data_IF_552349094764
#
_entry.id   IF_552349094764
#
_cell.length_a   1.000
_cell.length_b   1.000
_cell.length_c   1.000
_cell.angle_alpha   90.00
_cell.angle_beta   90.00
_cell.angle_gamma   90.00
#
_symmetry.space_group_name_H-M   'P 1'
#
loop_
_entity.id
_entity.type
_entity.pdbx_description
1 polymer ?
#
# COMPACT_ATOMS: atom_id res chain seq x y z
N UNK A 1 -8.39 16.92 13.56
CA UNK A 1 -7.24 16.34 13.35
C UNK A 1 -7.44 16.31 11.64
N UNK A 2 -6.99 16.42 10.76
CA UNK A 2 -7.17 16.32 9.21
C UNK A 2 -7.22 15.51 8.41
N UNK A 3 -8.43 14.73 7.98
CA UNK A 3 -8.32 13.84 7.57
C UNK A 3 -7.32 13.47 6.47
N UNK A 4 -6.36 12.35 6.66
CA UNK A 4 -5.33 12.51 5.18
C UNK A 4 -3.79 12.61 5.98
N UNK A 5 -3.56 12.96 7.38
CA UNK A 5 -2.64 12.59 7.94
C UNK A 5 -2.05 11.79 8.66
N UNK A 6 -0.79 11.15 7.65
CA UNK A 6 -0.16 10.07 7.97
C UNK A 6 0.89 10.67 9.79
N UNK A 7 0.41 9.52 10.24
CA UNK A 7 1.47 9.71 11.63
C UNK A 7 0.37 10.43 12.77
N UNK A 8 -0.10 9.78 13.84
CA UNK A 8 -1.18 10.00 15.04
C UNK A 8 -0.72 9.95 16.38
N UNK A 9 0.53 9.70 16.57
CA UNK A 9 1.42 9.24 18.29
C UNK A 9 2.36 9.84 17.75
N UNK A 10 2.94 10.64 17.10
CA UNK A 10 4.72 10.63 16.92
C UNK A 10 5.44 10.08 17.08
N UNK A 11 5.04 9.03 16.86
CA UNK A 11 6.37 7.46 17.10
C UNK A 11 6.94 7.63 16.08
N UNK A 12 7.08 7.72 14.85
CA UNK A 12 7.88 7.76 13.20
C UNK A 12 8.93 8.87 14.17
N UNK A 13 9.07 10.17 14.32
CA UNK A 13 9.79 11.12 15.48
C UNK A 13 10.73 10.57 16.34
N UNK A 14 9.92 9.86 17.35
CA UNK A 14 10.13 9.12 18.26
C UNK A 14 10.93 8.04 17.91
N UNK A 15 10.93 7.24 17.03
CA UNK A 15 11.76 6.22 16.42
C UNK A 15 12.73 6.52 16.07
N UNK A 16 13.29 8.03 15.46
CA UNK A 16 14.54 8.41 15.20
C UNK A 16 15.76 8.50 16.35
N UNK A 17 15.12 8.33 17.96
CA UNK A 17 15.88 8.14 18.71
C UNK A 17 16.16 6.89 19.23
N UNK A 18 15.73 6.11 18.30
CA UNK A 18 16.22 4.84 18.91
C UNK A 18 17.99 4.59 17.64
N UNK A 19 18.14 4.81 17.30
CA UNK A 19 19.11 5.20 16.43
C UNK A 19 20.85 5.70 17.33
N UNK A 20 20.22 6.30 18.50
CA UNK A 20 21.05 6.67 19.83
C UNK A 20 21.83 7.65 20.20
N UNK A 21 21.60 8.50 19.17
CA UNK A 21 22.03 10.01 19.18
C UNK A 21 21.32 11.17 19.34
N UNK A 22 21.85 12.61 18.77
CA UNK A 22 20.89 13.19 18.97
C UNK A 22 20.06 13.42 17.79
N UNK A 23 18.58 14.45 17.30
CA UNK A 23 18.20 14.43 16.48
C UNK A 23 17.65 16.03 16.69
N UNK A 24 17.87 16.31 15.60
CA UNK A 24 17.94 17.94 15.16
C UNK A 24 16.20 18.11 14.11
N UNK A 25 15.98 19.01 14.43
CA UNK A 25 14.51 19.41 13.64
C UNK A 25 14.60 20.91 13.32
N UNK A 26 14.82 21.03 11.91
CA UNK A 26 14.69 23.29 11.23
C UNK A 26 13.95 22.92 10.58
N UNK A 27 12.96 24.11 11.13
CA UNK A 27 11.79 24.29 9.99
C UNK A 27 11.34 25.91 9.84
N UNK A 28 12.07 26.53 9.04
CA UNK A 28 11.66 28.18 8.38
C UNK A 28 12.67 28.55 9.69
N UNK A 29 11.54 28.95 11.39
CA UNK A 29 12.08 30.43 12.20
C UNK A 29 11.89 28.95 13.38
N UNK A 30 11.88 27.64 12.89
CA UNK A 30 11.41 26.77 14.42
C UNK A 30 13.19 25.80 14.62
N UNK A 31 14.01 25.89 15.52
CA UNK A 31 15.25 24.70 15.82
C UNK A 31 14.80 24.73 16.70
N UNK A 32 14.92 22.97 16.83
CA UNK A 32 14.82 22.21 17.74
C UNK A 32 15.80 20.64 17.90
N UNK A 33 16.47 20.81 19.03
CA UNK A 33 17.87 19.52 19.26
C UNK A 33 16.77 18.84 20.36
N UNK A 34 16.93 17.42 20.18
CA UNK A 34 16.06 16.20 20.80
C UNK A 34 17.66 15.48 20.81
N UNK A 35 18.42 15.76 22.37
CA UNK A 35 19.49 14.90 23.31
C UNK A 35 19.00 14.34 24.60
N UNK A 36 19.37 12.94 23.83
CA UNK A 36 18.65 12.32 25.08
C UNK A 36 19.51 12.41 26.32
N UNK A 37 20.46 12.38 26.66
CA UNK A 37 21.67 12.52 27.86
C UNK A 37 21.11 13.93 28.41
N UNK A 38 21.09 14.90 27.51
CA UNK A 38 21.13 16.46 28.12
C UNK A 38 19.29 16.53 28.76
N UNK A 39 18.52 15.69 28.22
CA UNK A 39 16.90 15.85 28.46
C UNK A 39 16.91 15.11 29.86
N UNK A 40 17.61 13.73 30.04
CA UNK A 40 17.68 13.16 31.26
C UNK A 40 18.45 13.61 32.73
N UNK A 41 19.66 14.57 32.19
CA UNK A 41 20.75 15.44 33.25
C UNK A 41 19.41 16.44 33.92
N UNK A 42 18.94 17.17 32.73
CA UNK A 42 17.99 18.27 33.08
C UNK A 42 16.77 17.90 33.79
N UNK A 43 15.91 16.55 33.50
CA UNK A 43 14.97 16.29 34.39
C UNK A 43 15.37 15.34 35.86
N UNK A 44 16.65 14.85 35.45
CA UNK A 44 17.52 14.91 37.24
C UNK A 44 17.52 15.97 38.29
N UNK A 45 18.11 16.61 37.69
CA UNK A 45 18.49 18.05 38.47
C UNK A 45 16.99 18.69 38.39
N UNK A 46 16.20 18.83 37.74
CA UNK A 46 14.75 19.66 38.34
C UNK A 46 13.82 19.01 39.32
N UNK A 47 14.16 17.78 39.12
CA UNK A 47 13.46 17.21 39.89
C UNK A 47 14.13 16.08 41.42
N UNK A 48 15.39 16.48 41.58
CA UNK A 48 15.83 16.40 42.45
C UNK A 48 16.31 14.58 42.83
N UNK A 49 16.33 14.15 41.28
CA UNK A 49 16.32 12.69 40.71
C UNK A 49 18.16 12.42 41.43
N UNK A 50 18.59 10.90 41.94
CA UNK A 50 19.87 10.30 41.89
C UNK A 50 20.19 10.36 40.08
N UNK A 51 21.39 10.32 40.21
CA UNK A 51 22.11 10.33 38.77
C UNK A 51 21.99 9.13 37.89
N UNK A 52 21.45 7.54 38.83
CA UNK A 52 21.10 6.83 38.23
C UNK A 52 19.81 6.49 37.77
N UNK A 53 19.11 7.70 38.59
CA UNK A 53 17.58 7.34 38.33
C UNK A 53 16.95 6.93 36.94
N UNK A 54 16.27 6.68 35.93
CA UNK A 54 15.27 6.22 34.92
C UNK A 54 14.71 7.56 34.83
N UNK A 55 14.69 8.33 33.49
CA UNK A 55 14.24 9.58 33.06
C UNK A 55 14.43 9.74 31.67
N UNK A 56 13.20 10.19 31.26
CA UNK A 56 12.31 9.95 29.89
C UNK A 56 13.91 11.24 29.27
N UNK A 57 14.27 10.28 27.78
CA UNK A 57 15.63 11.51 27.21
C UNK A 57 14.54 12.54 25.80
N UNK A 58 13.23 12.48 26.21
CA UNK A 58 12.55 12.82 25.24
C UNK A 58 11.42 13.64 25.70
N UNK A 59 11.43 14.40 26.65
CA UNK A 59 10.47 15.55 27.11
C UNK A 59 10.61 16.51 27.24
N UNK A 60 11.82 17.25 26.82
CA UNK A 60 12.81 18.54 26.81
C UNK A 60 13.23 18.25 25.31
N UNK A 61 13.28 19.37 24.19
CA UNK A 61 14.19 19.82 23.61
C UNK A 61 14.92 20.84 23.78
N UNK A 62 15.94 21.10 23.33
CA UNK A 62 16.86 22.49 23.64
C UNK A 62 16.32 23.19 22.26
N UNK A 63 16.39 24.40 22.25
CA UNK A 63 15.94 25.61 21.28
C UNK A 63 17.25 25.69 20.30
N UNK A 64 17.19 25.56 19.31
CA UNK A 64 17.74 25.88 18.16
C UNK A 64 17.69 27.57 17.32
N UNK A 65 18.97 28.01 17.27
CA UNK A 65 18.77 28.88 16.07
C UNK A 65 18.70 28.88 14.66
N UNK A 66 17.80 28.75 13.81
CA UNK A 66 17.58 28.73 12.58
C UNK A 66 18.88 29.08 11.57
N UNK A 67 19.24 30.05 12.52
CA UNK A 67 20.06 31.55 11.33
C UNK A 67 21.65 31.09 12.07
N UNK A 68 21.62 30.60 13.05
CA UNK A 68 23.30 29.77 13.49
C UNK A 68 23.88 29.48 12.22
N UNK A 69 25.08 29.47 11.74
CA UNK A 69 25.93 28.85 10.76
C UNK A 69 25.99 27.16 11.13
N UNK A 70 25.56 26.88 12.08
CA UNK A 70 25.79 25.90 12.02
C UNK A 70 24.32 24.63 12.10
N UNK A 71 23.18 25.56 11.67
CA UNK A 71 22.20 24.87 11.16
C UNK A 71 22.25 24.04 9.98
N UNK A 72 21.51 23.18 10.15
CA UNK A 72 21.13 22.40 8.96
C UNK A 72 20.71 23.27 7.65
N UNK A 73 19.83 23.81 8.17
CA UNK A 73 19.20 24.87 7.07
C UNK A 73 20.51 25.50 6.04
N UNK A 74 21.55 25.93 6.97
CA UNK A 74 22.68 27.01 6.43
C UNK A 74 23.60 26.20 5.90
N UNK A 75 23.21 24.70 5.35
CA UNK A 75 24.39 24.18 4.59
C UNK A 75 23.59 24.22 2.84
N UNK A 76 24.52 24.37 2.20
CA UNK A 76 24.28 24.19 0.42
C UNK A 76 23.42 23.51 0.09
N UNK A 77 23.60 21.98 0.52
CA UNK A 77 22.78 20.85 0.09
C UNK A 77 21.56 20.94 0.31
N UNK A 78 21.10 22.08 1.51
CA UNK A 78 19.90 22.12 1.77
C UNK A 78 19.41 23.37 1.63
N UNK A 79 19.92 24.26 1.16
CA UNK A 79 18.71 25.59 0.64
C UNK A 79 17.67 25.62 0.36
N UNK A 80 17.09 24.70 -0.51
CA UNK A 80 16.11 24.35 -1.32
C UNK A 80 15.08 23.91 -0.15
N UNK A 81 15.35 23.27 0.91
CA UNK A 81 14.30 23.00 1.83
C UNK A 81 13.91 23.61 2.67
N UNK A 82 12.54 23.53 3.34
CA UNK A 82 11.40 24.18 4.04
C UNK A 82 11.98 23.69 5.56
N UNK A 83 12.13 22.42 5.54
CA UNK A 83 12.08 22.00 6.41
C UNK A 83 13.21 20.59 6.53
N UNK A 84 14.58 20.45 7.44
CA UNK A 84 15.55 19.65 7.42
C UNK A 84 15.44 18.63 8.95
N UNK A 85 15.22 17.63 9.17
CA UNK A 85 15.38 16.50 9.91
C UNK A 85 16.89 16.21 10.17
N UNK A 86 17.53 16.20 10.90
CA UNK A 86 18.88 15.17 11.31
C UNK A 86 18.70 14.51 12.65
N UNK A 87 19.36 12.98 12.17
CA UNK A 87 19.67 12.03 13.04
C UNK A 87 21.03 11.31 13.26
N UNK A 88 21.84 11.76 14.33
CA UNK A 88 23.40 10.89 14.28
C UNK A 88 22.86 9.47 14.95
N UNK A 89 23.74 8.52 13.24
CA UNK A 89 23.63 7.11 13.68
C UNK A 89 24.77 6.33 14.54
N UNK A 90 24.50 6.45 16.18
CA UNK A 90 25.52 6.02 16.54
C UNK A 90 26.17 4.39 15.85
N UNK A 91 25.27 3.85 15.64
CA UNK A 91 25.58 2.22 15.30
C UNK A 91 26.57 1.97 14.32
N UNK A 92 27.73 1.22 13.70
CA UNK A 92 27.70 1.00 12.51
C UNK A 92 26.33 -0.12 12.11
N UNK A 93 26.33 -0.69 12.59
CA UNK A 93 25.08 -1.82 12.59
C UNK A 93 23.97 -1.42 11.98
N UNK A 94 23.32 -0.47 12.35
CA UNK A 94 22.36 0.87 12.11
C UNK A 94 22.49 1.41 11.23
N UNK A 95 23.38 1.67 11.03
CA UNK A 95 23.56 2.63 9.75
C UNK A 95 23.59 1.82 8.46
N UNK A 96 24.12 0.53 8.43
CA UNK A 96 24.04 -0.65 7.46
C UNK A 96 22.99 -1.05 7.35
N UNK A 97 22.06 -1.45 8.21
CA UNK A 97 20.48 -1.62 7.93
C UNK A 97 20.19 -0.86 7.46
N UNK A 98 20.18 0.75 8.14
CA UNK A 98 19.41 1.88 7.14
C UNK A 98 19.47 2.08 5.57
N UNK A 99 20.87 2.03 5.18
CA UNK A 99 21.30 1.79 4.11
C UNK A 99 20.40 0.70 3.38
N UNK A 100 20.27 -0.39 3.68
CA UNK A 100 19.64 -1.61 3.30
C UNK A 100 18.14 -1.45 2.85
N UNK A 101 17.76 -1.09 4.24
CA UNK A 101 16.35 -0.56 4.40
C UNK A 101 16.33 0.88 2.86
N UNK A 102 16.88 1.64 2.79
CA UNK A 102 16.86 2.76 1.58
C UNK A 102 16.62 2.38 0.20
N UNK A 103 18.08 1.07 0.23
CA UNK A 103 18.03 0.36 -1.12
C UNK A 103 16.81 -0.38 -1.35
N UNK A 104 16.07 -1.05 -0.22
CA UNK A 104 14.91 -1.59 -0.79
C UNK A 104 13.82 -0.86 -0.64
N UNK A 105 13.92 0.03 -0.22
CA UNK A 105 12.04 1.01 -0.11
C UNK A 105 11.03 0.53 -1.08
N UNK A 106 10.00 0.44 -0.56
CA UNK A 106 8.93 0.63 -2.07
C UNK A 106 8.76 1.55 -2.83
N UNK A 107 8.78 1.72 -3.82
CA UNK A 107 8.40 2.71 -4.83
C UNK A 107 7.09 2.91 -4.59
N UNK A 108 6.21 1.51 -4.19
CA UNK A 108 4.36 1.63 -4.70
C UNK A 108 4.01 3.03 -3.67
N UNK A 109 5.44 3.38 -2.32
CA UNK A 109 4.71 4.30 -1.35
C UNK A 109 4.01 5.17 -1.80
N UNK A 110 4.67 5.92 -2.89
CA UNK A 110 4.63 6.91 -3.38
C UNK A 110 2.82 7.15 -3.97
N UNK A 111 2.17 6.19 -3.92
CA UNK A 111 0.41 5.68 -4.44
C UNK A 111 -0.48 6.30 -3.56
N UNK A 112 -0.44 6.22 -2.64
CA UNK A 112 -0.80 7.27 -1.18
C UNK A 112 -0.65 8.22 -0.93
N UNK A 113 0.33 8.83 -1.47
CA UNK A 113 0.90 10.26 -0.85
C UNK A 113 -0.44 11.12 -1.86
N UNK A 114 -0.66 12.50 -0.72
CA UNK A 114 -2.45 13.12 -1.64
C UNK A 114 -1.15 14.07 -2.74
N UNK A 115 -0.52 14.36 -2.82
CA UNK A 115 0.13 14.99 -3.83
C UNK A 115 1.40 14.58 -4.55
N UNK A 116 1.92 15.18 -5.82
CA UNK A 116 2.82 14.24 -6.80
C UNK A 116 4.10 15.01 -6.05
N UNK A 117 5.14 13.81 -5.75
CA UNK A 117 6.23 14.27 -4.70
C UNK A 117 7.26 13.18 -4.96
N UNK A 118 8.37 13.45 -5.69
CA UNK A 118 9.87 13.26 -5.75
C UNK A 118 10.67 12.58 -4.32
N UNK A 119 10.59 11.49 -4.37
CA UNK A 119 11.56 11.13 -3.25
C UNK A 119 12.77 10.69 -3.62
N UNK A 120 14.09 11.32 -3.17
CA UNK A 120 15.33 10.95 -3.35
C UNK A 120 15.73 10.43 -2.06
N UNK A 121 16.44 9.26 -2.62
CA UNK A 121 17.07 8.33 -1.24
C UNK A 121 18.72 8.33 -1.92
N UNK A 122 19.53 8.98 -0.85
CA UNK A 122 20.77 8.86 -1.26
C UNK A 122 21.87 8.48 -0.20
N UNK A 123 22.60 7.84 -1.04
CA UNK A 123 23.67 7.51 0.85
C UNK A 123 25.09 8.11 0.01
N UNK A 124 26.05 8.89 0.85
CA UNK A 124 27.01 9.87 0.45
C UNK A 124 28.07 8.46 0.11
N UNK A 125 28.69 8.70 -1.10
CA UNK A 125 29.57 7.69 -1.78
C UNK A 125 29.09 6.86 -2.27
N UNK A 126 27.79 6.35 -2.39
CA UNK A 126 26.75 5.62 -3.07
C UNK A 126 26.26 5.61 -4.03
N UNK A 127 25.03 5.14 -4.57
CA UNK A 127 23.62 5.37 -5.41
C UNK A 127 22.69 6.09 -5.29
N UNK A 128 22.29 7.01 -5.75
CA UNK A 128 21.42 7.90 -5.64
C UNK A 128 19.88 7.36 -6.29
N UNK A 129 19.03 7.00 -5.83
CA UNK A 129 17.58 6.66 -6.02
C UNK A 129 16.42 7.77 -6.17
N UNK A 130 16.03 8.06 -7.44
CA UNK A 130 14.84 8.51 -7.32
C UNK A 130 13.16 7.82 -7.78
N UNK A 131 12.42 8.32 -6.35
CA UNK A 131 11.40 7.53 -6.76
C UNK A 131 10.06 8.69 -7.12
N UNK A 132 9.29 8.69 -7.98
CA UNK A 132 8.41 9.68 -8.54
C UNK A 132 7.29 9.32 -8.94
N UNK A 133 5.65 10.01 -8.97
CA UNK A 133 4.23 9.61 -9.33
C UNK A 133 4.43 10.69 -10.43
N UNK A 134 3.92 10.16 -11.71
CA UNK A 134 3.07 11.00 -12.35
C UNK A 134 1.51 10.52 -12.41
N UNK A 135 0.77 11.31 -13.13
CA UNK A 135 -0.67 10.80 -13.39
C UNK A 135 -0.27 10.80 -15.58
N UNK A 136 -1.21 10.25 -15.79
CA UNK A 136 -1.51 9.95 -17.09
C UNK A 136 -3.30 9.53 -17.29
N UNK A 137 -4.03 10.39 -17.26
CA UNK A 137 -5.12 10.24 -17.54
C UNK A 137 -5.83 9.58 -15.69
N UNK A 138 -6.81 8.40 -16.33
CA UNK A 138 -6.82 7.50 -14.87
C UNK A 138 -5.97 6.40 -14.46
N UNK A 139 -4.63 6.86 -14.98
CA UNK A 139 -3.32 5.95 -14.66
C UNK A 139 -2.56 6.93 -13.52
N UNK A 140 -1.75 6.18 -12.67
CA UNK A 140 -0.85 6.41 -11.97
C UNK A 140 0.39 5.64 -12.62
N UNK A 141 1.87 6.71 -13.40
CA UNK A 141 2.91 6.00 -13.34
C UNK A 141 3.73 6.04 -12.28
N UNK A 142 4.37 4.98 -11.72
CA UNK A 142 5.52 4.88 -10.79
C UNK A 142 6.70 5.10 -11.43
N UNK A 143 7.61 6.16 -11.61
CA UNK A 143 9.60 5.33 -11.52
C UNK A 143 9.74 5.34 -10.61
N UNK A 144 10.78 4.70 -10.58
CA UNK A 144 11.48 4.12 -9.59
C UNK A 144 13.74 4.65 -10.30
N UNK A 145 13.73 4.99 -11.08
CA UNK A 145 14.67 5.41 -11.81
C UNK A 145 15.24 4.19 -12.75
N UNK A 146 14.68 2.91 -12.36
CA UNK A 146 15.37 1.99 -13.15
C UNK A 146 14.04 1.46 -14.01
N UNK A 147 13.11 1.48 -13.65
CA UNK A 147 11.11 0.96 -13.91
C UNK A 147 10.61 1.31 -13.89
N UNK A 148 9.56 1.38 -14.83
CA UNK A 148 8.09 2.50 -14.44
C UNK A 148 7.39 1.24 -14.28
N UNK A 149 6.12 1.45 -13.61
CA UNK A 149 4.73 0.71 -13.41
C UNK A 149 3.65 1.77 -13.09
N UNK A 150 2.36 0.87 -13.56
CA UNK A 150 1.66 1.70 -14.53
C UNK A 150 0.02 1.02 -13.13
N UNK A 151 -0.38 2.06 -13.05
CA UNK A 151 -1.22 1.45 -11.35
C UNK A 151 -2.55 2.03 -11.90
N UNK A 152 -3.92 2.11 -11.33
CA UNK A 152 -4.99 2.30 -11.40
C UNK A 152 -5.19 2.24 -9.46
N UNK A 153 -5.32 3.72 -9.20
CA UNK A 153 -5.94 3.55 -7.60
C UNK A 153 -7.59 4.24 -7.53
N UNK A 154 -8.10 3.42 -6.97
CA UNK A 154 -9.35 3.06 -6.45
C UNK A 154 -9.65 3.40 -4.97
N UNK A 155 -10.33 4.54 -4.65
CA UNK A 155 -10.56 4.71 -3.44
C UNK A 155 -11.55 5.29 -2.56
N UNK A 156 -12.08 4.91 -1.43
CA UNK A 156 -12.95 5.00 -0.54
C UNK A 156 -12.91 5.38 1.11
N UNK A 157 -13.79 6.26 1.11
CA UNK A 157 -13.96 6.47 2.74
C UNK A 157 -15.01 5.78 3.92
N UNK A 158 -14.64 4.74 4.28
CA UNK A 158 -15.14 3.43 5.10
C UNK A 158 -16.11 4.35 6.21
N UNK A 159 -17.14 4.35 6.71
CA UNK A 159 -17.53 4.79 7.67
C UNK A 159 -18.17 3.44 8.86
N UNK A 160 -16.99 3.65 9.74
CA UNK A 160 -17.23 2.15 10.57
C UNK A 160 -18.20 2.62 11.72
N UNK A 161 -19.09 1.95 11.44
CA UNK A 161 -20.85 1.92 11.82
C UNK A 161 -21.11 0.84 12.88
N UNK A 162 -20.59 -0.49 12.04
CA UNK A 162 -20.69 -1.85 13.48
C UNK A 162 -19.85 -1.82 14.43
N UNK A 163 -21.05 -1.64 15.46
CA UNK A 163 -20.51 -1.83 17.08
C UNK A 163 -19.40 -2.57 17.29
N UNK A 164 -19.27 -3.71 16.98
CA UNK A 164 -18.32 -4.71 17.41
C UNK A 164 -17.35 -3.99 16.34
N UNK A 165 -16.96 -4.21 15.17
CA UNK A 165 -15.88 -3.04 14.71
C UNK A 165 -15.41 -1.93 15.70
N UNK A 166 -16.18 -1.27 16.04
CA UNK A 166 -15.85 0.30 16.74
C UNK A 166 -15.25 -0.51 17.81
N UNK A 167 -15.69 -1.14 18.51
CA UNK A 167 -15.46 -1.49 19.80
C UNK A 167 -14.09 -2.60 19.82
N UNK A 168 -13.34 -2.82 18.88
CA UNK A 168 -12.21 -3.81 18.09
C UNK A 168 -11.26 -2.73 17.74
N UNK A 169 -11.75 -1.36 17.34
CA UNK A 169 -10.50 -0.61 16.73
C UNK A 169 -9.79 0.29 17.86
N UNK A 170 -10.34 0.12 18.86
CA UNK A 170 -9.90 0.86 20.61
C UNK A 170 -8.88 2.27 19.85
N UNK A 171 -8.16 2.67 19.55
CA UNK A 171 -7.59 3.88 19.43
C UNK A 171 -7.60 4.35 17.87
N UNK A 172 -8.29 3.96 16.74
CA UNK A 172 -9.13 3.76 16.00
C UNK A 172 -10.57 4.62 15.79
N UNK A 173 -11.11 4.19 16.62
CA UNK A 173 -12.42 5.04 17.04
C UNK A 173 -12.88 6.07 16.74
N UNK A 174 -11.54 6.62 16.82
CA UNK A 174 -11.76 8.37 17.23
C UNK A 174 -12.17 8.79 15.44
N UNK A 175 -12.14 8.08 14.40
CA UNK A 175 -12.13 8.87 13.31
C UNK A 175 -13.51 8.25 12.20
N UNK A 176 -14.19 9.44 11.96
CA UNK A 176 -16.00 9.30 11.45
C UNK A 176 -15.64 8.55 10.32
N UNK A 177 -14.55 8.61 9.75
CA UNK A 177 -13.97 7.80 8.02
C UNK A 177 -12.63 7.13 8.24
N UNK A 178 -12.63 6.09 7.75
CA UNK A 178 -11.60 5.48 7.68
C UNK A 178 -11.09 5.24 5.81
N UNK A 179 -10.15 5.92 5.43
CA UNK A 179 -9.45 5.75 4.02
C UNK A 179 -8.96 4.38 3.86
N UNK A 180 -10.06 3.63 2.77
CA UNK A 180 -9.15 2.46 2.32
C UNK A 180 -8.95 2.70 0.46
N UNK A 181 -7.80 2.17 0.06
CA UNK A 181 -7.40 2.63 -1.38
C UNK A 181 -6.82 0.84 -1.85
N UNK A 182 -7.68 0.61 -2.70
CA UNK A 182 -6.71 -0.18 -4.02
C UNK A 182 -6.29 0.21 -5.42
N UNK A 183 -4.81 -0.13 -5.00
CA UNK A 183 -3.90 0.17 -5.97
C UNK A 183 -3.53 -1.49 -7.34
N UNK A 184 -3.98 -1.24 -7.60
CA UNK A 184 -4.27 -2.36 -9.01
C UNK A 184 -2.87 -2.19 -9.94
N UNK A 185 -2.33 -3.14 -10.03
CA UNK A 185 -0.85 -3.04 -11.47
C UNK A 185 -1.65 -3.14 -12.45
N UNK A 186 -1.40 -2.42 -13.24
CA UNK A 186 -1.95 -2.59 -15.17
C UNK A 186 -0.29 -3.04 -15.67
N UNK A 187 -0.76 -4.24 -16.81
CA UNK A 187 0.50 -4.72 -17.89
C UNK A 187 1.35 -5.75 -16.93
N UNK A 188 0.87 -5.78 -15.63
CA UNK A 188 1.79 -6.67 -14.82
C UNK A 188 1.05 -7.92 -14.29
N UNK A 189 2.05 -8.85 -14.25
CA UNK A 189 1.39 -10.52 -13.93
C UNK A 189 1.94 -10.42 -12.62
N UNK A 190 1.60 -9.14 -11.94
CA UNK A 190 1.81 -9.62 -10.32
C UNK A 190 1.51 -10.53 -9.43
N UNK A 191 2.82 -11.36 -8.49
CA UNK A 191 2.01 -12.14 -7.61
C UNK A 191 1.25 -11.48 -6.75
N UNK A 192 0.25 -12.64 -5.55
CA UNK A 192 -0.54 -12.18 -4.59
C UNK A 192 0.03 -10.49 -4.23
N UNK A 193 -1.08 -9.72 -4.13
CA UNK A 193 -1.10 -8.28 -3.27
C UNK A 193 -0.72 -8.73 -1.89
N UNK A 194 -0.72 -7.20 -1.58
CA UNK A 194 -0.08 -7.23 0.22
C UNK A 194 -0.96 -6.36 0.74
N UNK A 195 -1.14 -6.40 2.30
CA UNK A 195 -1.72 -5.26 3.06
C UNK A 195 -1.23 -4.41 3.09
N UNK A 196 -0.94 -2.91 3.25
CA UNK A 196 -0.05 -1.72 3.49
C UNK A 196 -0.88 -1.40 4.66
N UNK A 197 -0.57 -0.71 5.87
CA UNK A 197 -0.56 0.59 6.59
C UNK A 197 0.08 1.71 6.07
N UNK A 198 -0.13 1.83 5.23
CA UNK A 198 0.84 3.39 4.34
C UNK A 198 2.01 2.58 3.76
N UNK A 199 2.60 1.58 5.03
CA UNK A 199 3.84 0.93 4.47
C UNK A 199 3.60 -0.59 4.33
N UNK A 200 4.26 -1.54 3.59
CA UNK A 200 3.86 -3.24 3.34
C UNK A 200 3.83 -3.69 5.19
N UNK A 201 2.76 -4.51 5.10
CA UNK A 201 2.84 -5.70 5.53
C UNK A 201 3.00 -6.87 5.32
N UNK A 202 3.87 -8.01 5.63
CA UNK A 202 3.91 -9.06 5.43
C UNK A 202 3.13 -10.12 5.33
N UNK A 203 1.70 -9.49 5.23
CA UNK A 203 0.54 -10.53 5.28
C UNK A 203 -0.19 -9.95 3.76
N UNK A 204 -0.24 -11.39 3.36
CA UNK A 204 -0.92 -11.37 1.52
C UNK A 204 -2.07 -10.66 1.75
N UNK A 205 -2.35 -10.29 0.67
CA UNK A 205 -4.24 -10.48 0.66
C UNK A 205 -4.71 -11.37 -0.06
N UNK A 206 -3.82 -12.20 -1.14
CA UNK A 206 -4.19 -12.87 -1.68
C UNK A 206 -4.99 -12.84 -2.91
N UNK A 207 -5.49 -11.55 -2.95
CA UNK A 207 -6.08 -10.89 -4.61
C UNK A 207 -4.92 -9.93 -5.00
N UNK A 208 -5.07 -9.47 -6.18
CA UNK A 208 -3.92 -8.75 -7.14
C UNK A 208 -3.70 -7.11 -5.84
N UNK A 209 -2.83 -6.57 -6.50
CA UNK A 209 -2.26 -5.28 -6.04
C UNK A 209 -2.28 -4.93 -4.83
N UNK A 210 -2.16 -3.61 -4.05
CA UNK A 210 -2.12 -3.04 -2.85
C UNK A 210 -3.51 -2.63 -1.85
N UNK A 211 -3.61 -3.56 -1.22
CA UNK A 211 -4.99 -2.67 -0.09
C UNK A 211 -4.13 -2.15 0.97
N UNK A 212 -4.30 -0.61 0.95
CA UNK A 212 -3.93 0.22 2.07
C UNK A 212 -4.76 1.06 2.81
N UNK A 213 -4.69 0.43 4.22
CA UNK A 213 -5.98 0.92 5.08
C UNK A 213 -4.80 1.52 5.76
N UNK A 214 -5.62 2.33 7.25
CA UNK A 214 -5.27 1.59 8.73
C UNK A 214 -5.68 0.69 9.82
N UNK A 215 -5.04 -0.48 9.02
CA UNK A 215 -5.55 -2.14 9.18
C UNK A 215 -4.92 -1.60 10.69
N UNK A 216 -4.84 -2.64 11.93
CA UNK A 216 -5.38 -3.25 13.05
C UNK A 216 -4.25 -4.24 13.31
N UNK A 217 -2.77 -3.93 13.58
CA UNK A 217 -1.38 -4.48 13.14
C UNK A 217 -1.37 -5.22 14.60
N UNK A 218 -0.31 -6.36 14.76
CA UNK A 218 0.34 -6.87 15.67
C UNK A 218 1.53 -5.65 16.27
N UNK A 219 2.09 -5.79 17.83
CA UNK A 219 2.72 -4.58 18.29
C UNK A 219 3.80 -4.54 17.68
N UNK A 220 5.14 -5.33 16.18
CA UNK A 220 5.97 -4.65 15.49
C UNK A 220 5.38 -4.27 14.24
N UNK A 221 4.00 -4.27 13.88
CA UNK A 221 3.65 -3.83 12.88
C UNK A 221 3.71 -4.30 11.12
N UNK A 222 3.90 -5.59 11.64
CA UNK A 222 4.63 -6.69 10.47
C UNK A 222 3.12 -7.45 9.99
N UNK A 223 2.16 -7.37 10.54
CA UNK A 223 1.25 -8.42 10.44
C UNK A 223 -0.13 -8.10 11.11
N UNK A 224 -1.36 -8.66 9.57
CA UNK A 224 -2.40 -8.30 10.12
C UNK A 224 -3.17 -9.15 11.76
N UNK A 225 -3.88 -8.56 12.39
CA UNK A 225 -4.29 -9.29 12.94
C UNK A 225 -5.79 -9.47 13.25
N UNK A 226 -6.57 -10.90 13.58
CA UNK A 226 -7.84 -10.78 13.05
C UNK A 226 -8.56 -10.28 13.89
N UNK A 227 -9.92 -9.92 14.19
CA UNK A 227 -10.36 -9.19 14.44
C UNK A 227 -11.46 -8.01 13.83
N UNK A 228 -12.79 -7.71 14.51
CA UNK A 228 -13.83 -7.33 13.97
C UNK A 228 -13.95 -6.33 12.83
N UNK A 229 -12.62 -5.41 13.63
CA UNK A 229 -12.33 -3.90 12.54
C UNK A 229 -11.72 -4.19 11.40
N UNK A 230 -10.71 -5.39 11.85
CA UNK A 230 -10.35 -5.69 9.77
C UNK A 230 -10.60 -6.53 9.30
N UNK A 231 -11.65 -7.22 9.63
CA UNK A 231 -13.11 -7.87 8.92
C UNK A 231 -14.34 -7.04 8.41
N UNK A 232 -14.29 -5.89 8.84
CA UNK A 232 -15.51 -5.31 8.15
C UNK A 232 -14.77 -4.02 7.55
N UNK A 233 -13.35 -3.72 7.47
CA UNK A 233 -13.04 -3.44 6.28
C UNK A 233 -12.13 -4.49 5.44
N UNK A 234 -12.32 -5.33 5.66
CA UNK A 234 -11.83 -6.62 4.18
C UNK A 234 -13.35 -6.71 3.78
N UNK A 235 -13.86 -6.45 4.15
CA UNK A 235 -15.79 -6.62 3.25
C UNK A 235 -15.75 -5.19 2.66
N UNK A 236 -15.42 -3.72 3.15
CA UNK A 236 -15.10 -3.17 2.48
C UNK A 236 -14.56 -3.23 1.49
N UNK A 237 -13.51 -3.71 1.33
CA UNK A 237 -12.31 -3.86 0.54
C UNK A 237 -12.72 -4.80 -0.81
N UNK A 238 -13.20 -5.63 0.10
CA UNK A 238 -14.38 -7.20 -1.23
C UNK A 238 -15.13 -5.97 -2.20
N UNK A 239 -15.96 -5.31 -1.69
CA UNK A 239 -16.77 -4.16 -2.02
C UNK A 239 -16.08 -3.29 -3.61
N UNK A 240 -15.45 -2.27 -2.84
CA UNK A 240 -14.61 -1.60 -3.36
C UNK A 240 -13.68 -1.97 -4.78
N UNK A 241 -12.72 -3.59 -4.48
CA UNK A 241 -12.18 -4.19 -5.46
C UNK A 241 -13.56 -4.85 -6.79
N UNK A 242 -14.68 -4.92 -6.28
CA UNK A 242 -15.46 -5.87 -7.15
C UNK A 242 -16.56 -4.90 -8.25
N UNK A 243 -16.64 -3.52 -7.73
CA UNK A 243 -16.76 -2.21 -8.33
C UNK A 243 -16.17 -1.74 -9.10
N UNK A 244 -14.79 -1.89 -9.32
CA UNK A 244 -13.43 -1.30 -9.88
C UNK A 244 -13.15 -2.45 -10.98
N UNK A 245 -12.70 -3.70 -10.40
CA UNK A 245 -12.09 -5.04 -11.16
C UNK A 245 -12.05 -4.75 -13.04
N UNK A 246 -13.57 -4.26 -13.09
CA UNK A 246 -14.03 -4.28 -14.86
C UNK A 246 -13.14 -3.22 -15.04
N UNK A 247 -12.84 -2.75 -14.97
CA UNK A 247 -12.01 -1.00 -15.40
C UNK A 247 -10.78 -1.48 -15.49
N UNK A 248 -10.18 -2.80 -15.08
CA UNK A 248 -8.70 -3.20 -15.36
C UNK A 248 -8.72 -3.70 -16.98
N UNK A 249 -9.96 -3.81 -17.32
CA UNK A 249 -9.85 -3.90 -18.89
C UNK A 249 -9.31 -3.31 -19.80
N UNK A 250 -8.25 -3.03 -20.58
CA UNK A 250 -7.79 -2.04 -21.48
C UNK A 250 -8.11 -2.89 -23.40
N UNK A 251 -8.12 -1.68 -24.17
CA UNK A 251 -8.16 -2.18 -25.23
C UNK A 251 -7.15 -3.40 -25.57
N UNK A 252 -5.70 -3.38 -25.28
CA UNK A 252 -4.49 -5.01 -25.43
C UNK A 252 -5.02 -5.85 -24.56
N UNK A 253 -5.92 -5.68 -23.24
CA UNK A 253 -5.80 -6.61 -22.47
C UNK A 253 -7.25 -6.72 -21.64
N UNK A 254 -8.24 -6.92 -22.76
CA UNK A 254 -10.01 -6.85 -22.27
C UNK A 254 -9.90 -7.80 -21.07
N UNK A 255 -8.86 -9.11 -21.06
CA UNK A 255 -8.90 -10.31 -19.83
C UNK A 255 -8.19 -9.64 -18.60
N UNK A 256 -7.63 -8.40 -18.50
CA UNK A 256 -6.73 -7.89 -17.45
C UNK A 256 -7.96 -8.08 -16.10
N UNK A 257 -9.03 -8.12 -16.42
CA UNK A 257 -9.03 -8.07 -14.70
C UNK A 257 -9.91 -9.87 -14.19
N UNK A 258 -9.42 -11.09 -15.10
CA UNK A 258 -9.16 -12.10 -14.13
C UNK A 258 -7.43 -12.52 -13.82
N UNK A 259 -6.95 -11.82 -14.52
CA UNK A 259 -5.77 -11.75 -13.54
C UNK A 259 -5.73 -11.33 -12.32
N UNK A 260 -6.94 -10.10 -11.95
CA UNK A 260 -6.39 -9.20 -10.71
C UNK A 260 -8.02 -10.51 -9.50
N UNK A 261 -8.15 -11.48 -9.82
CA UNK A 261 -9.29 -12.49 -8.96
C UNK A 261 -8.46 -13.35 -8.06
N UNK A 262 -9.13 -13.12 -7.34
CA UNK A 262 -8.17 -13.83 -5.84
C UNK A 262 -7.84 -15.44 -6.03
N UNK A 263 -6.62 -15.46 -5.56
CA UNK A 263 -6.61 -16.91 -5.54
C UNK A 263 -7.48 -17.83 -4.24
N UNK A 264 -7.45 -18.93 -4.73
CA UNK A 264 -8.04 -19.50 -3.60
C UNK A 264 -7.45 -19.70 -2.06
N UNK A 265 -8.04 -19.60 -0.84
CA UNK A 265 -7.85 -20.09 0.08
C UNK A 265 -7.40 -21.17 0.23
N UNK A 266 -5.58 -21.60 0.64
CA UNK A 266 -5.47 -22.62 1.08
C UNK A 266 -5.40 -23.23 2.89
N UNK A 267 -5.79 -22.33 3.30
CA UNK A 267 -7.04 -22.64 5.11
C UNK A 267 -7.77 -22.13 5.13
N UNK A 268 -8.91 -22.03 5.89
CA UNK A 268 -9.94 -21.66 6.10
C UNK A 268 -9.90 -20.50 7.01
N UNK A 269 -8.69 -20.39 8.09
CA UNK A 269 -8.17 -19.75 9.02
C UNK A 269 -7.40 -18.43 8.76
N UNK A 270 -7.12 -18.42 7.65
CA UNK A 270 -6.29 -17.37 6.81
C UNK A 270 -6.66 -15.88 7.01
N UNK A 271 -5.99 -14.84 7.56
CA UNK A 271 -6.38 -13.59 8.10
C UNK A 271 -7.02 -12.70 6.88
N UNK A 272 -7.11 -13.28 5.78
CA UNK A 272 -7.68 -13.09 4.66
C UNK A 272 -8.70 -13.48 3.87
N UNK A 273 -9.51 -14.35 4.99
CA UNK A 273 -10.35 -15.17 4.46
C UNK A 273 -11.81 -14.64 4.48
N UNK A 274 -11.86 -13.53 5.44
CA UNK A 274 -12.98 -12.63 5.07
C UNK A 274 -12.92 -11.80 3.74
N UNK A 275 -12.17 -10.75 2.90
CA UNK A 275 -11.81 -10.56 1.98
C UNK A 275 -12.14 -11.14 1.02
N UNK A 276 -10.93 -12.42 0.76
CA UNK A 276 -11.26 -13.35 -0.28
C UNK A 276 -12.69 -13.99 -0.44
N UNK A 277 -13.50 -14.62 0.81
CA UNK A 277 -14.76 -14.67 0.81
C UNK A 277 -15.56 -13.50 0.03
N UNK A 278 -15.70 -12.78 0.56
CA UNK A 278 -16.25 -11.55 0.11
C UNK A 278 -16.29 -10.87 -1.47
N UNK A 279 -15.53 -11.63 -1.86
CA UNK A 279 -14.70 -11.27 -3.00
C UNK A 279 -15.48 -12.04 -4.06
N UNK A 280 -15.51 -13.12 -3.57
CA UNK A 280 -15.98 -14.58 -4.48
C UNK A 280 -17.15 -14.18 -4.62
N UNK A 281 -18.30 -14.32 -3.06
CA UNK A 281 -19.25 -13.83 -3.34
C UNK A 281 -19.71 -12.47 -4.02
N UNK A 282 -19.09 -11.46 -4.45
CA UNK A 282 -19.21 -10.75 -5.69
C UNK A 282 -19.04 -10.74 -6.40
N UNK A 283 -18.10 -11.09 -6.76
CA UNK A 283 -17.45 -11.19 -8.26
C UNK A 283 -18.09 -12.09 -9.46
N UNK A 284 -19.33 -13.56 -8.79
CA UNK A 284 -19.62 -14.48 -9.68
C UNK A 284 -21.10 -13.09 -10.29
N UNK A 285 -21.55 -11.78 -9.83
CA UNK A 285 -22.35 -11.64 -10.26
C UNK A 285 -21.91 -10.25 -10.99
N UNK A 286 -20.92 -9.93 -10.99
CA UNK A 286 -20.06 -8.64 -11.83
C UNK A 286 -19.62 -9.06 -12.98
N UNK A 287 -20.01 -8.00 -13.89
CA UNK A 287 -19.72 -7.67 -15.30
C UNK A 287 -17.91 -7.73 -15.69
N UNK A 288 -17.29 -8.41 -15.46
CA UNK A 288 -16.00 -8.91 -15.31
C UNK A 288 -14.98 -9.79 -16.29
N UNK A 289 -15.72 -10.79 -17.55
CA UNK A 289 -15.34 -11.49 -18.04
C UNK A 289 -15.62 -10.39 -19.30
N UNK A 290 -14.69 -11.09 -20.10
CA UNK A 290 -14.86 -9.93 -21.89
C UNK A 290 -15.12 -11.11 -22.79
N UNK A 291 -16.29 -10.83 -23.54
CA UNK A 291 -16.43 -11.52 -24.37
C UNK A 291 -15.39 -11.60 -26.11
N UNK A 292 -16.07 -12.24 -26.88
CA UNK A 292 -14.70 -11.99 -27.92
C UNK A 292 -15.04 -11.40 -29.05
N UNK A 293 -15.49 -9.71 -28.79
CA UNK A 293 -16.11 -8.89 -28.71
C UNK A 293 -16.24 -7.72 -28.11
N UNK A 294 -15.15 -8.53 -27.56
CA UNK A 294 -14.65 -6.89 -26.10
C UNK A 294 -15.49 -6.11 -25.34
N UNK A 295 -16.95 -7.15 -24.90
CA UNK A 295 -17.85 -6.62 -23.97
C UNK A 295 -17.67 -7.18 -23.02
N UNK A 296 -17.94 -6.45 -21.59
CA UNK A 296 -18.05 -6.91 -20.44
C UNK A 296 -19.21 -7.69 -19.82
N UNK A 297 -19.33 -9.19 -19.79
CA UNK A 297 -20.13 -9.95 -19.36
C UNK A 297 -20.23 -10.36 -18.05
N UNK A 298 -21.26 -10.71 -17.05
CA UNK A 298 -21.22 -11.77 -15.82
C UNK A 298 -20.52 -12.80 -16.72
N UNK A 299 -19.58 -14.07 -15.69
CA UNK A 299 -19.35 -15.50 -16.03
C UNK A 299 -20.65 -15.98 -16.88
N UNK A 300 -21.77 -16.07 -16.49
CA UNK A 300 -22.86 -16.79 -16.68
C UNK A 300 -22.85 -16.97 -17.80
N UNK A 301 -22.89 -15.57 -18.53
CA UNK A 301 -23.52 -15.54 -20.09
C UNK A 301 -22.36 -15.56 -21.31
N UNK A 302 -21.04 -16.12 -20.73
CA UNK A 302 -19.98 -16.61 -21.63
C UNK A 302 -19.75 -18.01 -21.74
N UNK A 303 -19.65 -18.27 -22.95
CA UNK A 303 -19.08 -19.80 -23.23
C UNK A 303 -17.57 -20.13 -23.31
N UNK A 304 -17.12 -20.22 -22.04
CA UNK A 304 -15.49 -20.78 -22.38
C UNK A 304 -15.12 -22.05 -24.13
N UNK A 305 -13.99 -21.62 -24.12
CA UNK A 305 -13.24 -22.03 -25.55
C UNK A 305 -12.78 -23.57 -24.58
N UNK A 306 -13.26 -24.68 -24.91
CA UNK A 306 -12.72 -26.19 -24.75
C UNK A 306 -11.45 -26.29 -25.01
N UNK A 307 -10.74 -25.67 -25.90
CA UNK A 307 -9.74 -25.79 -26.42
C UNK A 307 -7.88 -24.83 -25.55
N UNK A 308 -7.00 -25.34 -25.20
CA UNK A 308 -6.46 -23.93 -24.84
C UNK A 308 -5.22 -23.21 -25.39
N UNK A 309 -5.32 -24.08 -26.58
CA UNK A 309 -4.12 -23.22 -27.51
C UNK A 309 -4.27 -21.74 -28.07
N UNK A 310 -3.70 -20.73 -27.43
CA UNK A 310 -3.90 -19.29 -28.13
C UNK A 310 -4.23 -19.17 -29.43
N UNK A 311 -3.64 -19.49 -30.04
CA UNK A 311 -3.63 -19.14 -31.63
C UNK A 311 -4.91 -19.90 -32.59
N UNK A 312 -4.86 -20.93 -32.19
CA UNK A 312 -6.30 -21.30 -32.85
C UNK A 312 -7.41 -21.06 -32.24
N UNK A 313 -7.51 -20.36 -30.83
CA UNK A 313 -8.70 -19.63 -30.03
C UNK A 313 -8.44 -18.44 -30.92
N UNK A 314 -7.51 -17.73 -30.77
CA UNK A 314 -7.33 -16.58 -31.78
C UNK A 314 -7.97 -16.42 -33.08
N UNK A 315 -7.45 -17.33 -34.41
CA UNK A 315 -8.08 -17.71 -35.25
C UNK A 315 -9.63 -18.01 -35.21
N UNK A 316 -10.08 -19.02 -34.61
CA UNK A 316 -11.38 -19.36 -34.43
C UNK A 316 -12.70 -18.09 -34.18
N UNK A 317 -12.12 -17.30 -33.26
CA UNK A 317 -12.66 -15.89 -33.01
C UNK A 317 -12.42 -14.96 -34.19
N UNK A 318 -11.50 -14.44 -35.10
CA UNK A 318 -11.38 -13.93 -36.52
C UNK A 318 -12.21 -14.64 -37.16
N UNK A 319 -12.32 -15.84 -37.67
CA UNK A 319 -13.90 -17.01 -38.44
C UNK A 319 -14.89 -16.77 -37.79
N UNK A 320 -15.27 -16.12 -36.38
CA UNK A 320 -16.75 -16.54 -35.58
C UNK A 320 -17.54 -15.40 -36.59
N UNK A 321 -18.85 -15.55 -36.70
CA UNK A 321 -19.80 -14.50 -36.74
C UNK A 321 -20.11 -13.83 -35.62
N UNK A 322 -20.73 -12.51 -35.17
CA UNK A 322 -20.61 -10.90 -34.23
C UNK A 322 -21.63 -12.05 -32.98
N UNK A 323 -22.46 -12.84 -33.35
CA UNK A 323 -23.27 -13.30 -32.29
C UNK A 323 -22.81 -14.35 -31.61
N UNK A 324 -21.86 -15.35 -32.32
CA UNK A 324 -21.02 -15.87 -31.73
C UNK A 324 -20.05 -15.24 -30.79
N UNK A 325 -19.70 -14.68 -31.70
CA UNK A 325 -18.37 -14.04 -30.61
C UNK A 325 -18.71 -12.77 -29.20
N UNK A 326 -20.70 -12.60 -29.21
CA UNK A 326 -20.54 -11.83 -28.29
C UNK A 326 -20.82 -12.82 -27.22
N UNK A 327 -20.99 -14.75 -27.71
CA UNK A 327 -21.22 -15.21 -26.24
C UNK A 327 -19.79 -15.70 -25.89
N UNK A 328 -18.89 -15.93 -26.86
CA UNK A 328 -17.46 -16.37 -26.60
C UNK A 328 -16.99 -15.36 -25.60
N UNK A 329 -16.38 -16.47 -24.68
CA UNK A 329 -15.06 -15.77 -23.85
C UNK A 329 -13.80 -15.35 -24.58
N UNK A 330 -13.20 -13.27 -24.45
CA UNK A 330 -12.22 -12.74 -25.19
C UNK A 330 -10.95 -14.36 -25.11
N UNK A 331 -10.52 -14.41 -26.31
CA UNK A 331 -8.95 -15.34 -25.57
C UNK A 331 -8.32 -14.73 -24.78
N UNK A 332 -8.27 -13.99 -24.91
CA UNK A 332 -6.99 -12.86 -23.39
C UNK A 332 -7.53 -13.13 -21.87
N UNK A 333 -9.00 -13.86 -21.90
CA UNK A 333 -9.34 -14.26 -20.42
C UNK A 333 -8.85 -15.52 -19.88
N UNK A 334 -8.89 -16.42 -20.96
CA UNK A 334 -8.08 -18.16 -20.74
C UNK A 334 -6.49 -17.39 -21.03
N UNK A 335 -5.54 -16.92 -21.05
CA UNK A 335 -4.55 -17.17 -22.01
C UNK A 335 -3.55 -17.28 -20.60
N UNK A 336 -2.60 -18.54 -20.63
CA UNK A 336 -2.26 -18.85 -19.78
C UNK A 336 -2.47 -19.94 -18.85
N UNK A 337 -1.99 -20.55 -18.58
CA UNK A 337 -2.31 -21.63 -16.96
C UNK A 337 -3.21 -19.94 -16.00
N UNK A 338 -2.35 -19.17 -15.74
CA UNK A 338 -3.19 -18.65 -14.74
C UNK A 338 -4.76 -18.53 -14.92
N UNK A 339 -4.99 -17.05 -15.91
CA UNK A 339 -6.25 -16.98 -16.37
C UNK A 339 -6.84 -18.21 -16.40
N UNK A 340 -6.57 -18.86 -16.88
CA UNK A 340 -7.44 -20.08 -17.48
C UNK A 340 -7.57 -20.82 -16.06
N UNK A 341 -7.01 -21.08 -14.95
CA UNK A 341 -7.28 -21.87 -14.21
C UNK A 341 -8.13 -20.36 -12.79
N UNK A 342 -7.99 -19.44 -13.13
CA UNK A 342 -8.63 -18.40 -12.31
C UNK A 342 -10.34 -18.16 -13.22
N UNK A 343 -10.46 -18.24 -14.22
CA UNK A 343 -11.77 -18.78 -14.78
C UNK A 343 -12.82 -19.73 -14.66
N UNK A 344 -11.97 -21.07 -14.69
CA UNK A 344 -12.53 -22.08 -13.90
C UNK A 344 -12.80 -21.87 -12.45
N UNK A 345 -12.36 -21.37 -11.52
CA UNK A 345 -12.81 -20.81 -10.00
C UNK A 345 -13.39 -20.58 -10.19
N UNK A 346 -13.92 -19.11 -10.97
CA UNK A 346 -15.02 -18.14 -11.27
C UNK A 346 -15.96 -19.15 -11.70
N UNK A 347 -16.00 -19.78 -12.55
CA UNK A 347 -17.19 -21.04 -12.73
C UNK A 347 -17.42 -21.64 -12.03
N UNK A 348 -16.57 -22.34 -11.04
CA UNK A 348 -16.98 -23.21 -9.99
C UNK A 348 -17.72 -22.67 -8.92
N UNK A 349 -17.65 -21.50 -8.53
CA UNK A 349 -18.25 -20.30 -7.37
C UNK A 349 -19.74 -20.20 -8.18
N UNK A 350 -20.18 -20.08 -9.37
CA UNK A 350 -21.14 -19.98 -10.10
C UNK A 350 -22.37 -21.19 -9.96
N UNK A 351 -21.38 -22.81 -10.03
CA UNK A 351 -22.25 -23.56 -9.82
C UNK A 351 -22.11 -24.63 -8.65
N UNK A 352 -21.75 -23.95 -7.26
CA UNK A 352 -21.74 -24.27 -5.99
C UNK A 352 -22.49 -23.79 -5.00
#
# INVERSE_FOLDING_TARGET
>A
KRAGQIGRFGIGFKSLLKLGGTVDLVSRSIGLRFDPEWCRSRIRAHLNLPADARAPGMRLAQVLDPAAAESPLNRSAFDWATTVVTAEIKSPKDRQRLVEEMAAFPAEFVLFLSSDIELVLEVTGGATRTISRCREGDLLIVDDGSTQSRWRLFERKVIVDDPEAKADALHLQARDAVPLSWAAPIGRREPAGTFWAFFPTQTPTLAAGILNAPWKLNSDRTHIIKGAYNEFLMAAAAELIAENIARLATEDDPGAPISALPRKLDRQDDVAAPLVEGLWKRLVRTKLVASAAAQMHDAHSLLRHPIEEEDLIERWVELADEVVRLKAVHPSCQAGKVRSGRLDALARELHG
#
